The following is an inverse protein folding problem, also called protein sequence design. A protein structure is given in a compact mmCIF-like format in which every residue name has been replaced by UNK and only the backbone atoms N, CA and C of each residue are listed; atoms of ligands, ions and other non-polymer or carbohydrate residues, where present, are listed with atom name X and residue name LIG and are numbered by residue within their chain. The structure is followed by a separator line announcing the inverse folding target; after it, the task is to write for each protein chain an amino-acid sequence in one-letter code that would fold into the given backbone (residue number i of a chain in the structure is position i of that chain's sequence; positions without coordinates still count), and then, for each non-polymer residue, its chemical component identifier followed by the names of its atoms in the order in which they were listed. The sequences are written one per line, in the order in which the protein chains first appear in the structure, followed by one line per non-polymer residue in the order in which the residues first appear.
data_IF_163107086247
#
_entry.id   IF_163107086247
#
_cell.length_a   1.000
_cell.length_b   1.000
_cell.length_c   1.000
_cell.angle_alpha   90.00
_cell.angle_beta   90.00
_cell.angle_gamma   90.00
#
_symmetry.space_group_name_H-M   'P 1'
#
loop_
_entity.id
_entity.type
_entity.pdbx_description
1 polymer ?
#
# COMPACT_ATOMS: atom_id res chain seq x y z
N UNK A 1 9.19 15.65 12.38
CA UNK A 1 9.23 14.49 12.88
C UNK A 1 10.00 13.54 12.10
N UNK A 2 11.44 13.03 12.33
CA UNK A 2 12.10 11.80 11.27
C UNK A 2 11.47 10.99 11.10
N UNK A 3 11.22 10.59 10.16
CA UNK A 3 10.64 9.41 9.36
C UNK A 3 11.68 8.42 8.38
N UNK A 4 11.77 7.31 8.60
CA UNK A 4 12.29 6.62 7.48
C UNK A 4 12.06 7.14 6.51
N UNK A 5 13.53 7.11 5.57
CA UNK A 5 13.44 7.98 4.14
C UNK A 5 12.69 7.25 2.88
N UNK A 6 12.87 5.85 3.24
CA UNK A 6 11.60 5.19 2.04
C UNK A 6 10.10 4.73 2.47
N UNK A 7 10.18 5.94 3.63
CA UNK A 7 8.55 5.96 3.74
C UNK A 7 7.79 7.51 3.30
N UNK A 8 8.96 7.91 3.46
CA UNK A 8 8.58 9.81 2.90
C UNK A 8 8.80 9.50 1.77
N UNK A 9 9.12 8.96 1.11
CA UNK A 9 9.42 9.23 -0.69
C UNK A 9 8.46 8.49 -1.02
N UNK A 10 7.61 6.81 -0.29
CA UNK A 10 6.30 6.31 -0.78
C UNK A 10 5.26 7.35 -0.32
N UNK A 11 5.35 7.98 0.98
CA UNK A 11 4.23 8.92 0.78
C UNK A 11 4.22 10.02 0.31
N UNK A 12 5.26 10.12 -0.26
CA UNK A 12 5.11 11.71 -1.53
C UNK A 12 4.55 10.99 -2.82
N UNK A 13 4.40 9.79 -2.87
CA UNK A 13 3.93 9.41 -4.26
C UNK A 13 4.72 9.44 -5.19
N UNK A 14 6.55 8.71 -5.11
CA UNK A 14 7.33 8.56 -6.17
C UNK A 14 7.82 6.99 -6.46
N UNK A 15 7.11 6.32 -5.31
CA UNK A 15 7.40 5.11 -5.79
C UNK A 15 6.88 3.93 -4.19
N UNK A 16 6.74 2.73 -4.19
CA UNK A 16 6.85 2.03 -3.08
C UNK A 16 8.10 2.02 -2.29
N UNK A 17 7.98 1.77 -0.62
CA UNK A 17 8.50 1.79 0.25
C UNK A 17 10.10 0.71 -0.26
N UNK A 18 9.67 -0.58 -0.75
CA UNK A 18 10.64 -1.01 -1.55
C UNK A 18 11.54 -0.91 -2.62
N UNK A 19 10.77 0.20 -3.56
CA UNK A 19 11.66 0.68 -4.29
C UNK A 19 12.29 2.08 -4.20
N UNK A 20 11.99 2.15 -3.37
CA UNK A 20 12.75 3.44 -2.30
C UNK A 20 13.72 2.93 -1.94
N UNK A 21 13.88 1.77 -1.30
CA UNK A 21 14.95 0.87 -0.29
C UNK A 21 15.84 0.44 -1.66
N UNK A 22 15.64 -0.61 -2.51
CA UNK A 22 16.32 -0.59 -3.90
C UNK A 22 17.27 0.30 -4.51
N UNK A 23 16.37 1.89 -4.74
CA UNK A 23 17.36 3.04 -4.67
C UNK A 23 18.47 3.39 -3.75
N UNK A 24 17.95 3.25 -2.62
CA UNK A 24 19.26 3.85 -1.26
C UNK A 24 20.41 2.59 -1.39
N UNK A 25 20.01 0.97 -1.77
CA UNK A 25 20.49 0.18 -1.88
C UNK A 25 21.70 0.54 -3.35
N UNK A 26 21.59 1.29 -3.92
CA UNK A 26 22.07 1.47 -5.54
C UNK A 26 22.82 2.73 -5.17
N UNK A 27 22.64 3.60 -4.08
CA UNK A 27 23.63 4.86 -4.07
C UNK A 27 23.02 5.89 -5.10
N UNK A 28 21.32 5.66 -5.93
CA UNK A 28 20.52 6.73 -6.20
C UNK A 28 20.35 7.56 -5.93
N UNK A 29 20.00 7.62 -4.30
CA UNK A 29 19.29 8.35 -3.41
C UNK A 29 20.29 9.22 -2.73
N UNK A 30 20.17 10.59 -1.94
CA UNK A 30 21.10 11.46 -1.54
C UNK A 30 19.94 12.37 -0.74
N UNK A 31 20.32 12.79 0.71
CA UNK A 31 19.81 13.59 2.00
C UNK A 31 20.60 15.01 1.74
N UNK A 32 20.39 15.70 1.97
CA UNK A 32 21.75 16.90 2.27
C UNK A 32 22.87 17.29 1.95
N UNK A 33 22.39 16.61 0.09
CA UNK A 33 24.02 16.52 -0.53
C UNK A 33 25.13 14.93 0.08
N UNK A 34 24.41 14.31 0.66
CA UNK A 34 24.78 13.00 1.21
C UNK A 34 24.70 11.66 0.51
N UNK A 35 24.67 10.89 0.40
CA UNK A 35 24.37 9.53 -0.03
C UNK A 35 23.79 8.49 1.11
N UNK A 36 22.50 8.23 0.89
CA UNK A 36 21.95 7.46 1.82
C UNK A 36 21.72 6.73 1.65
N UNK A 37 21.70 5.41 3.00
CA UNK A 37 21.89 4.02 3.35
C UNK A 37 20.36 4.07 3.77
N UNK A 38 20.42 2.14 3.75
CA UNK A 38 19.33 1.89 4.37
C UNK A 38 19.29 2.27 5.81
N UNK A 39 17.70 2.41 6.28
CA UNK A 39 17.49 2.97 7.42
C UNK A 39 17.81 4.38 8.39
N UNK A 40 18.37 5.37 7.17
CA UNK A 40 18.18 7.01 7.10
C UNK A 40 17.22 7.20 7.51
N UNK A 41 16.91 8.41 7.77
CA UNK A 41 15.57 8.71 8.41
C UNK A 41 16.08 10.46 7.95
N UNK A 42 14.84 11.24 7.40
CA UNK A 42 14.53 12.20 6.83
C UNK A 42 13.59 12.97 7.60
N UNK A 43 12.92 14.04 7.44
CA UNK A 43 11.96 14.96 7.83
C UNK A 43 11.21 15.63 6.14
N UNK A 44 10.33 15.66 6.29
CA UNK A 44 9.97 16.65 4.82
C UNK A 44 10.41 18.08 4.26
N UNK A 45 10.94 18.66 5.17
CA UNK A 45 11.93 19.93 4.89
C UNK A 45 13.08 19.07 4.50
N UNK A 46 14.02 17.65 4.68
CA UNK A 46 15.13 17.76 4.29
C UNK A 46 15.23 17.46 2.04
N UNK A 47 16.48 18.34 2.16
CA UNK A 47 16.51 17.72 0.46
C UNK A 47 16.66 16.72 -0.06
N UNK A 48 15.64 16.31 -0.65
CA UNK A 48 15.91 14.45 -0.63
C UNK A 48 15.83 14.84 -2.73
N UNK A 49 17.42 13.93 -3.30
CA UNK A 49 17.30 13.89 -4.57
C UNK A 49 17.31 12.40 -4.80
N UNK A 50 16.79 11.79 -6.20
CA UNK A 50 17.02 10.81 -6.79
C UNK A 50 17.64 10.63 -7.87
N UNK A 51 18.62 10.41 -8.40
CA UNK A 51 19.77 10.31 -9.78
C UNK A 51 19.69 12.11 -9.96
N UNK A 52 20.22 12.46 -8.73
CA UNK A 52 20.41 13.93 -8.40
C UNK A 52 19.19 15.01 -8.91
N UNK A 53 18.05 14.50 -8.98
CA UNK A 53 17.35 15.28 -9.46
C UNK A 53 16.54 15.32 -7.74
N UNK A 54 15.75 16.45 -7.69
CA UNK A 54 14.90 17.01 -6.05
C UNK A 54 14.34 16.54 -6.56
N UNK A 55 13.51 15.64 -5.36
CA UNK A 55 11.71 15.55 -5.49
C UNK A 55 11.20 16.00 -3.88
N UNK A 56 10.21 16.29 -4.04
CA UNK A 56 9.19 17.34 -2.96
C UNK A 56 8.57 16.19 -2.23
N UNK A 57 8.91 16.33 -1.03
CA UNK A 57 8.85 15.56 -0.21
C UNK A 57 7.20 15.67 0.37
N UNK A 58 6.98 16.96 0.30
CA UNK A 58 5.41 17.66 0.91
C UNK A 58 4.27 17.28 -0.06
N UNK A 59 4.86 17.01 -1.31
CA UNK A 59 3.52 16.70 -2.67
C UNK A 59 2.28 16.48 -1.63
N UNK A 60 1.92 15.65 -1.28
CA UNK A 60 1.03 14.88 -0.42
C UNK A 60 0.40 15.23 1.22
N UNK A 61 1.66 15.70 2.21
CA UNK A 61 1.33 16.01 2.99
C UNK A 61 0.28 16.56 3.89
N UNK A 62 -0.30 17.52 2.98
CA UNK A 62 -1.87 18.47 3.55
C UNK A 62 -2.54 17.97 2.81
N UNK A 63 -2.59 16.82 2.30
CA UNK A 63 -3.90 16.15 1.90
C UNK A 63 -5.20 15.78 2.85
N UNK A 64 -6.10 15.97 2.73
CA UNK A 64 -7.63 15.68 3.84
C UNK A 64 -6.78 14.09 3.64
N UNK A 65 -7.21 12.96 4.45
CA UNK A 65 -7.43 11.45 4.54
C UNK A 65 -8.74 11.50 3.60
N UNK A 66 -8.41 10.42 2.84
CA UNK A 66 -9.40 10.12 1.77
C UNK A 66 -9.72 8.47 1.93
N UNK A 67 -11.03 7.80 2.11
CA UNK A 67 -10.99 6.94 1.92
C UNK A 67 -12.37 6.50 1.00
N UNK A 68 -11.59 5.52 -0.08
CA UNK A 68 -12.86 4.79 -1.00
C UNK A 68 -13.28 3.36 -0.65
N UNK A 69 -14.31 3.43 -1.01
CA UNK A 69 -15.20 1.76 -0.75
C UNK A 69 -15.21 1.23 -2.41
N UNK A 70 -14.73 -0.26 -2.40
CA UNK A 70 -14.51 -1.13 -3.88
C UNK A 70 -15.04 -1.88 -3.50
N UNK A 71 -16.56 -2.31 -4.50
CA UNK A 71 -16.88 -4.11 -4.52
C UNK A 71 -15.76 -4.26 -5.43
N UNK A 72 -15.23 -5.17 -5.07
CA UNK A 72 -14.23 -5.70 -5.89
C UNK A 72 -15.17 -7.11 -6.51
N UNK A 73 -15.05 -6.77 -7.79
CA UNK A 73 -15.27 -8.17 -8.93
C UNK A 73 -14.56 -9.11 -8.61
N UNK A 74 -14.55 -10.56 -8.96
CA UNK A 74 -14.22 -11.53 -9.46
C UNK A 74 -13.60 -11.42 -10.70
N UNK A 75 -12.21 -11.65 -10.73
CA UNK A 75 -11.36 -11.87 -12.27
C UNK A 75 -10.42 -10.59 -12.13
N UNK A 76 -11.07 -9.02 -11.12
CA UNK A 76 -9.87 -8.29 -11.14
C UNK A 76 -8.86 -8.93 -9.80
N UNK A 77 -7.73 -7.96 -10.26
CA UNK A 77 -6.67 -8.48 -9.22
C UNK A 77 -6.06 -7.13 -8.74
N UNK A 78 -5.64 -7.57 -7.79
CA UNK A 78 -5.10 -6.62 -6.36
C UNK A 78 -3.72 -6.72 -6.31
N UNK A 79 -3.21 -5.92 -7.78
CA UNK A 79 -1.81 -5.38 -7.66
C UNK A 79 -1.63 -4.41 -8.48
N UNK A 80 -0.61 -3.21 -8.75
CA UNK A 80 -0.67 -2.54 -9.07
C UNK A 80 0.53 -2.37 -10.52
N UNK A 81 0.71 -3.74 -10.66
CA UNK A 81 1.51 -4.48 -11.49
C UNK A 81 1.14 -5.77 -11.98
N UNK A 82 0.45 -5.90 -13.40
CA UNK A 82 0.21 -7.54 -13.47
C UNK A 82 1.08 -7.66 -15.52
N UNK A 83 1.23 -8.55 -15.57
CA UNK A 83 2.65 -8.90 -16.45
C UNK A 83 1.43 -9.93 -17.42
N UNK A 84 0.19 -10.24 -16.81
CA UNK A 84 -0.49 -10.91 -17.85
C UNK A 84 -1.88 -9.59 -18.64
N UNK A 85 -1.96 -8.67 -18.26
CA UNK A 85 -2.82 -7.66 -18.72
C UNK A 85 -4.39 -7.58 -18.12
N UNK A 86 -4.41 -8.42 -17.06
CA UNK A 86 -5.64 -8.18 -16.16
C UNK A 86 -5.77 -7.03 -15.55
N UNK A 87 -6.96 -6.58 -15.49
CA UNK A 87 -7.77 -5.77 -14.88
C UNK A 87 -7.13 -5.46 -13.66
N UNK A 88 -6.78 -4.48 -12.78
CA UNK A 88 -5.95 -4.14 -11.52
C UNK A 88 -7.58 -3.45 -10.67
N UNK A 89 -7.46 -3.51 -9.48
CA UNK A 89 -8.76 -2.69 -8.71
C UNK A 89 -7.90 -1.67 -9.11
N UNK A 90 -7.03 -1.06 -8.82
CA UNK A 90 -6.17 0.29 -9.10
C UNK A 90 -6.70 1.02 -10.48
N UNK A 91 -7.27 0.28 -11.49
CA UNK A 91 -7.96 0.83 -12.76
C UNK A 91 -9.50 1.39 -12.36
N UNK A 92 -9.78 1.47 -11.33
CA UNK A 92 -11.16 1.81 -11.08
C UNK A 92 -11.37 3.21 -9.83
N UNK A 93 -9.69 2.95 -9.87
CA UNK A 93 -9.82 4.29 -8.63
C UNK A 93 -9.64 6.03 -9.48
N UNK A 94 -9.64 6.64 -8.90
CA UNK A 94 -9.79 8.11 -9.09
C UNK A 94 -8.15 8.28 -9.54
N UNK A 95 -8.13 9.21 -10.44
CA UNK A 95 -6.42 9.46 -10.72
C UNK A 95 -6.30 10.34 -9.98
N UNK A 96 -4.52 11.16 -9.80
CA UNK A 96 -4.58 12.37 -9.01
C UNK A 96 -4.03 12.27 -7.49
N UNK A 97 -4.42 10.90 -6.77
CA UNK A 97 -4.27 10.67 -5.82
C UNK A 97 -3.39 9.24 -5.37
N UNK A 98 -2.53 9.12 -5.05
CA UNK A 98 -1.70 8.17 -4.29
C UNK A 98 -2.72 7.20 -3.31
N UNK A 99 -3.25 6.07 -3.78
CA UNK A 99 -4.09 5.07 -3.18
C UNK A 99 -3.34 3.55 -2.71
N UNK A 100 -3.57 3.96 -1.02
CA UNK A 100 -3.17 2.37 -0.64
C UNK A 100 -4.31 1.34 -0.37
N UNK A 101 -4.24 0.21 -0.83
CA UNK A 101 -5.09 -0.87 -0.22
C UNK A 101 -4.85 -1.09 1.24
N UNK A 102 -6.10 -1.21 1.68
CA UNK A 102 -6.28 -1.81 2.89
C UNK A 102 -6.49 -3.44 2.87
N UNK A 103 -5.27 -4.31 2.57
CA UNK A 103 -5.76 -5.38 2.88
C UNK A 103 -5.87 -5.84 1.28
N UNK A 104 -5.82 -7.04 1.00
CA UNK A 104 -6.12 -7.90 -0.67
C UNK A 104 -7.36 -9.10 -0.52
N UNK A 105 -7.88 -9.20 -1.63
CA UNK A 105 -8.82 -10.14 -2.21
C UNK A 105 -8.24 -10.75 -3.08
N UNK A 106 -8.12 -12.07 -3.19
CA UNK A 106 -7.48 -13.16 -4.30
C UNK A 106 -8.56 -12.57 -5.49
N UNK A 107 -7.78 -13.33 -6.61
CA UNK A 107 -8.41 -13.02 -8.20
C UNK A 107 -10.03 -13.66 -8.32
N UNK A 108 -10.49 -14.43 -7.96
CA UNK A 108 -11.89 -15.48 -8.01
C UNK A 108 -12.58 -14.92 -6.32
N UNK A 109 -12.15 -14.15 -5.21
CA UNK A 109 -12.99 -13.10 -4.56
C UNK A 109 -13.43 -11.91 -4.92
N UNK A 110 -14.74 -12.06 -4.42
CA UNK A 110 -15.34 -10.22 -4.32
C UNK A 110 -15.52 -9.94 -3.17
N UNK A 111 -15.78 -8.39 -3.09
CA UNK A 111 -16.90 -7.98 -2.15
C UNK A 111 -15.74 -6.62 -1.70
N UNK A 112 -15.84 -6.24 -0.09
CA UNK A 112 -15.82 -5.07 0.31
C UNK A 112 -14.09 -4.96 0.22
N UNK A 113 -13.22 -3.62 -0.27
CA UNK A 113 -12.02 -3.24 -0.22
C UNK A 113 -11.55 -1.99 -0.36
N UNK A 114 -11.11 -1.72 0.50
CA UNK A 114 -11.46 -0.29 1.04
C UNK A 114 -9.62 0.09 0.49
N UNK A 115 -10.04 1.34 0.16
CA UNK A 115 -7.90 2.17 -0.29
C UNK A 115 -8.19 3.49 0.50
N UNK A 116 -6.90 3.94 0.96
CA UNK A 116 -7.02 5.24 1.72
C UNK A 116 -5.40 5.93 0.99
N UNK A 117 -5.83 7.41 1.17
CA UNK A 117 -4.05 7.90 0.77
C UNK A 117 -3.53 8.03 2.32
N UNK A 118 -4.04 7.68 3.23
CA UNK A 118 -3.52 7.50 4.31
C UNK A 118 -2.79 6.63 4.83
N UNK A 119 -1.29 6.33 4.79
CA UNK A 119 -0.63 4.99 5.07
C UNK A 119 -0.82 4.35 6.48
N UNK A 120 -0.79 5.61 7.45
CA UNK A 120 -1.09 5.28 8.38
C UNK A 120 -2.09 4.16 9.12
N UNK A 121 -3.46 5.49 8.34
CA UNK A 121 -4.53 4.68 8.83
C UNK A 121 -4.72 3.33 8.08
N UNK A 122 -4.10 3.12 6.74
CA UNK A 122 -4.14 1.66 6.25
C UNK A 122 -3.39 0.88 7.22
N UNK A 123 -2.65 0.77 7.37
CA UNK A 123 -1.68 0.02 8.41
C UNK A 123 -2.64 -0.20 9.67
N UNK A 124 -3.13 1.08 10.45
CA UNK A 124 -4.04 0.26 11.43
C UNK A 124 -5.43 -0.22 11.20
N UNK A 125 -5.80 -0.50 10.15
CA UNK A 125 -6.75 -1.30 9.50
C UNK A 125 -6.33 -2.27 9.17
N UNK A 126 -5.56 -2.89 9.01
CA UNK A 126 -4.71 -3.86 8.55
C UNK A 126 -3.59 -4.67 9.65
N UNK A 127 -3.47 -3.82 10.84
CA UNK A 127 -2.44 -4.70 11.39
C UNK A 127 -3.21 -5.49 12.79
N UNK A 128 -2.83 -6.78 12.90
CA UNK A 128 -3.43 -7.97 13.58
C UNK A 128 -3.86 -7.60 15.39
N UNK A 129 -2.43 -6.52 15.81
CA UNK A 129 -2.70 -6.11 16.90
C UNK A 129 -4.50 -4.62 16.48
N UNK A 130 -4.60 -4.38 15.66
CA UNK A 130 -5.91 -3.51 15.59
C UNK A 130 -7.41 -4.57 16.23
N UNK A 131 -6.82 -5.87 16.31
CA UNK A 131 -8.44 -6.86 16.18
C UNK A 131 -9.70 -6.53 15.51
N UNK A 132 -9.47 -5.95 14.78
CA UNK A 132 -10.59 -5.43 13.31
C UNK A 132 -11.00 -6.48 12.68
N UNK A 133 -11.89 -7.19 13.23
CA UNK A 133 -13.32 -8.16 12.50
C UNK A 133 -13.15 -7.86 10.93
N UNK A 134 -13.03 -9.54 10.48
CA UNK A 134 -13.50 -9.49 8.77
C UNK A 134 -14.43 -10.62 8.93
N UNK A 135 -15.16 -10.70 8.25
CA UNK A 135 -16.40 -11.30 7.41
C UNK A 135 -16.46 -11.77 6.61
N UNK A 136 -15.88 -13.67 6.27
CA UNK A 136 -16.29 -14.16 4.66
C UNK A 136 -17.31 -15.18 4.54
N UNK A 137 -17.86 -14.65 3.31
CA UNK A 137 -19.02 -15.66 3.03
C UNK A 137 -17.96 -16.56 2.20
N UNK A 138 -18.08 -17.92 2.83
CA UNK A 138 -17.42 -18.62 1.60
C UNK A 138 -18.29 -19.81 1.27
N UNK A 139 -18.34 -19.99 -0.06
CA UNK A 139 -18.72 -21.15 -0.75
C UNK A 139 -17.86 -22.24 -0.76
N UNK A 140 -18.25 -23.43 -0.34
CA UNK A 140 -17.98 -24.81 -0.75
C UNK A 140 -18.83 -25.79 -0.90
N UNK A 141 -17.86 -26.84 -1.45
CA UNK A 141 -18.45 -28.18 -2.57
C UNK A 141 -18.95 -28.90 -1.46
N UNK A 142 -20.00 -29.66 -1.50
CA UNK A 142 -20.60 -31.03 -0.60
C UNK A 142 -20.98 -29.91 0.71
N UNK A 143 -21.23 -30.86 1.45
CA UNK A 143 -22.34 -30.42 3.05
C UNK A 143 -21.05 -29.92 3.84
N UNK A 144 -21.21 -28.82 4.61
CA UNK A 144 -20.46 -28.95 5.67
C UNK A 144 -20.86 -29.77 6.61
N UNK A 145 -20.18 -30.33 7.94
CA UNK A 145 -20.43 -31.19 8.59
C UNK A 145 -19.68 -30.41 9.96
N UNK A 146 -20.38 -30.28 11.42
CA UNK A 146 -19.37 -29.88 12.55
C UNK A 146 -17.95 -30.19 11.97
N UNK A 147 -17.15 -31.04 12.14
CA UNK A 147 -15.72 -31.54 11.71
C UNK A 147 -15.02 -31.23 11.23
N UNK A 148 -15.59 -30.22 9.88
CA UNK A 148 -14.93 -29.28 8.74
C UNK A 148 -15.16 -28.16 9.58
N UNK A 149 -16.07 -27.93 10.26
CA UNK A 149 -15.80 -26.39 11.14
C UNK A 149 -14.81 -26.25 12.08
N UNK A 150 -14.86 -27.53 13.03
CA UNK A 150 -13.89 -27.67 13.63
C UNK A 150 -12.26 -27.63 13.91
N UNK A 151 -11.88 -28.28 12.07
CA UNK A 151 -10.59 -28.02 11.70
C UNK A 151 -10.27 -26.59 11.32
N UNK A 152 -11.06 -25.92 10.99
CA UNK A 152 -10.78 -24.32 11.23
C UNK A 152 -10.81 -23.28 11.94
N UNK A 153 -11.54 -23.80 13.02
CA UNK A 153 -11.39 -22.96 14.98
C UNK A 153 -10.31 -23.55 15.43
#
# INVERSE_FOLDING_TARGET
MSERLQKLIANAGYGSRRWAERLIEQGRISINNKEATLGDKATIDDRVTIDGRFIDLKRYSEEETKVLILNKQAGVICSNKDEEGRKSVFDFLPENTRWVMVGRLDLNSSGLLLFTNNGELANKLMHPSSEIDREYAVRVLGKVEDEHIKKLT
#
